data_IF_494611322112
#
_entry.id   IF_494611322112
#
_cell.length_a   1.000
_cell.length_b   1.000
_cell.length_c   1.000
_cell.angle_alpha   90.00
_cell.angle_beta   90.00
_cell.angle_gamma   90.00
#
_symmetry.space_group_name_H-M   'P 1'
#
loop_
_entity.id
_entity.type
_entity.pdbx_description
1 polymer ?
#
# COMPACT_ATOMS: atom_id res chain seq x y z
N UNK A 1 -13.90 -14.15 56.34
CA UNK A 1 -12.92 -13.38 55.86
C UNK A 1 -12.45 -14.19 53.80
N UNK A 2 -12.31 -15.01 53.83
CA UNK A 2 -12.45 -15.70 52.48
C UNK A 2 -13.62 -15.71 51.45
N UNK A 3 -14.90 -15.50 52.31
CA UNK A 3 -15.87 -15.17 51.16
C UNK A 3 -15.62 -13.33 50.71
N UNK A 4 -15.38 -12.48 51.50
CA UNK A 4 -15.09 -11.37 51.32
C UNK A 4 -14.40 -11.21 50.07
N UNK A 5 -12.81 -11.15 50.66
CA UNK A 5 -11.96 -11.42 49.87
C UNK A 5 -12.11 -11.98 48.28
N UNK A 6 -13.09 -12.95 47.87
CA UNK A 6 -13.76 -13.31 46.71
C UNK A 6 -14.91 -12.16 45.74
N UNK A 7 -15.36 -11.34 46.99
CA UNK A 7 -16.35 -10.69 45.67
C UNK A 7 -15.36 -9.35 45.88
N UNK A 8 -14.08 -8.79 46.31
CA UNK A 8 -13.59 -7.69 46.33
C UNK A 8 -12.69 -7.93 44.63
N UNK A 9 -12.30 -9.23 44.61
CA UNK A 9 -11.87 -9.89 43.45
C UNK A 9 -12.56 -9.34 42.38
N UNK A 10 -13.93 -9.76 42.07
CA UNK A 10 -14.32 -9.84 41.01
C UNK A 10 -15.11 -8.64 40.44
N UNK A 11 -15.04 -7.58 41.05
CA UNK A 11 -15.03 -5.98 41.14
C UNK A 11 -14.36 -5.31 40.28
N UNK A 12 -13.20 -5.65 40.72
CA UNK A 12 -11.56 -5.22 40.03
C UNK A 12 -11.09 -5.29 38.32
N UNK A 13 -11.88 -6.18 37.78
CA UNK A 13 -11.61 -6.59 36.20
C UNK A 13 -12.90 -6.45 35.31
N UNK A 14 -13.42 -5.07 35.66
CA UNK A 14 -14.39 -5.17 34.25
C UNK A 14 -14.19 -2.92 34.46
N UNK A 15 -13.28 -2.66 33.78
CA UNK A 15 -13.44 -1.29 33.61
C UNK A 15 -13.67 -1.82 31.61
N UNK A 16 -14.77 -2.47 31.43
CA UNK A 16 -15.69 -2.23 29.84
C UNK A 16 -15.74 -0.86 29.44
N UNK A 17 -14.63 -0.19 28.43
CA UNK A 17 -14.92 1.23 28.12
C UNK A 17 -15.73 1.02 26.83
N UNK A 18 -16.95 1.17 27.41
CA UNK A 18 -18.54 1.49 26.38
C UNK A 18 -18.25 2.30 25.68
N UNK A 19 -17.63 2.22 24.26
CA UNK A 19 -17.58 3.23 23.08
C UNK A 19 -18.86 3.50 23.21
N UNK A 20 -19.32 4.94 22.64
CA UNK A 20 -20.23 5.72 22.60
C UNK A 20 -20.79 5.98 21.16
N UNK A 21 -21.98 5.39 20.42
CA UNK A 21 -22.28 5.94 18.94
C UNK A 21 -21.47 6.80 18.38
N UNK A 22 -21.51 8.31 19.08
CA UNK A 22 -20.55 9.27 18.90
C UNK A 22 -19.44 9.17 18.42
N UNK A 23 -18.54 8.34 18.95
CA UNK A 23 -17.25 8.01 18.80
C UNK A 23 -17.33 6.82 17.82
N UNK A 24 -17.86 6.12 17.77
CA UNK A 24 -17.99 4.83 16.89
C UNK A 24 -17.95 5.17 15.63
N UNK A 25 -18.96 6.86 15.63
CA UNK A 25 -19.27 7.56 14.05
C UNK A 25 -18.05 8.23 14.06
N UNK A 26 -17.11 8.47 14.57
CA UNK A 26 -15.93 9.75 14.68
C UNK A 26 -14.59 8.45 14.16
N UNK A 27 -14.24 7.57 14.49
CA UNK A 27 -13.18 6.44 14.21
C UNK A 27 -13.48 6.36 12.96
N UNK A 28 -14.80 5.79 12.40
CA UNK A 28 -15.09 5.15 10.91
C UNK A 28 -15.08 6.49 9.94
N UNK A 29 -15.71 7.36 10.36
CA UNK A 29 -15.05 8.82 9.40
C UNK A 29 -14.00 9.27 9.35
N UNK A 30 -13.10 9.32 10.82
CA UNK A 30 -11.80 9.17 10.45
C UNK A 30 -10.75 8.13 9.76
N UNK A 31 -11.43 6.87 9.42
CA UNK A 31 -11.17 6.06 8.51
C UNK A 31 -11.51 6.27 6.80
N UNK A 32 -12.43 6.75 6.93
CA UNK A 32 -13.01 7.61 5.17
C UNK A 32 -11.94 8.30 5.16
N UNK A 33 -11.68 9.58 5.75
CA UNK A 33 -11.12 10.82 5.87
C UNK A 33 -9.47 10.38 5.12
N UNK A 34 -9.15 9.31 5.90
CA UNK A 34 -7.75 9.28 5.64
C UNK A 34 -7.49 8.25 4.49
N UNK A 35 -8.47 7.51 3.91
CA UNK A 35 -8.92 7.15 2.61
C UNK A 35 -9.20 8.59 1.48
N UNK A 36 -9.48 9.10 1.83
CA UNK A 36 -10.05 10.18 0.98
C UNK A 36 -8.84 11.20 0.69
N UNK A 37 -8.15 11.62 1.86
CA UNK A 37 -6.54 11.95 1.84
C UNK A 37 -5.50 11.33 0.49
N UNK A 38 -6.01 9.74 0.58
CA UNK A 38 -4.74 8.76 0.37
C UNK A 38 -5.59 9.18 -1.23
N UNK A 39 -6.41 9.37 -1.79
CA UNK A 39 -7.39 9.44 -2.83
C UNK A 39 -6.43 10.83 -3.47
N UNK A 40 -6.62 12.61 -2.53
CA UNK A 40 -6.60 13.45 -3.16
C UNK A 40 -5.20 13.14 -3.52
N UNK A 41 -3.98 12.73 -2.59
CA UNK A 41 -3.02 12.37 -2.55
C UNK A 41 -2.36 11.96 -4.20
N UNK A 42 -2.58 10.86 -4.29
CA UNK A 42 -2.63 9.95 -5.49
C UNK A 42 -3.09 10.82 -6.74
N UNK A 43 -4.42 11.81 -6.66
CA UNK A 43 -4.23 12.45 -7.91
C UNK A 43 -3.76 13.82 -7.69
N UNK A 44 -3.01 14.09 -6.64
CA UNK A 44 -1.88 15.34 -6.92
C UNK A 44 -0.83 14.75 -7.48
N UNK A 45 -0.21 13.62 -7.40
CA UNK A 45 0.77 12.95 -7.54
C UNK A 45 0.68 12.72 -9.66
N UNK A 46 -0.59 12.18 -9.69
CA UNK A 46 -0.98 12.24 -11.39
C UNK A 46 -0.88 13.36 -12.25
N UNK A 47 -1.18 14.60 -11.41
CA UNK A 47 -1.25 16.09 -11.72
C UNK A 47 0.33 16.45 -11.82
N UNK A 48 0.85 16.11 -11.13
CA UNK A 48 2.24 16.53 -11.42
C UNK A 48 2.92 15.81 -12.24
N UNK A 49 3.09 14.63 -12.32
CA UNK A 49 3.79 13.36 -13.24
C UNK A 49 3.35 13.66 -14.45
N UNK A 50 1.97 14.00 -14.84
CA UNK A 50 1.76 13.81 -16.31
C UNK A 50 1.10 15.68 -16.82
N UNK A 51 2.04 16.57 -15.85
CA UNK A 51 1.89 17.80 -16.47
C UNK A 51 1.99 18.70 -17.70
N UNK A 52 2.79 17.71 -18.53
CA UNK A 52 3.14 18.34 -19.79
C UNK A 52 1.99 17.37 -20.92
N UNK A 53 1.39 16.54 -20.45
CA UNK A 53 0.44 16.15 -21.50
C UNK A 53 -1.33 16.54 -20.76
N UNK A 54 -1.51 17.77 -21.65
CA UNK A 54 -2.62 19.11 -21.28
C UNK A 54 -3.93 17.72 -21.36
N UNK A 55 -4.08 17.09 -22.52
CA UNK A 55 -5.06 16.46 -23.13
C UNK A 55 -5.38 15.13 -21.51
N UNK A 56 -4.83 14.35 -21.62
CA UNK A 56 -5.06 13.74 -20.33
C UNK A 56 -5.44 14.05 -19.12
N UNK A 57 -4.58 15.76 -18.63
CA UNK A 57 -4.85 16.08 -17.47
C UNK A 57 -6.11 16.49 -17.53
N UNK A 58 -6.76 17.28 -18.27
CA UNK A 58 -7.90 17.11 -18.90
C UNK A 58 -9.33 16.60 -18.12
N UNK A 59 -9.28 15.28 -19.10
CA UNK A 59 -9.66 14.20 -19.50
C UNK A 59 -9.31 13.53 -17.91
N UNK A 60 -8.30 13.56 -16.95
CA UNK A 60 -8.43 13.10 -15.61
C UNK A 60 -9.02 14.06 -14.47
N UNK A 61 -9.46 15.11 -14.91
CA UNK A 61 -10.28 16.23 -13.92
C UNK A 61 -11.57 15.79 -14.22
N UNK A 62 -12.07 15.51 -15.98
CA UNK A 62 -13.56 15.21 -15.64
C UNK A 62 -13.58 14.01 -15.39
N UNK A 63 -12.58 13.01 -15.38
CA UNK A 63 -12.70 11.61 -15.25
C UNK A 63 -13.32 11.80 -13.76
N UNK A 64 -12.52 12.29 -12.84
CA UNK A 64 -12.46 12.57 -11.03
C UNK A 64 -13.94 13.22 -10.96
N UNK A 65 -14.31 14.28 -11.55
CA UNK A 65 -15.16 14.82 -10.96
C UNK A 65 -16.58 14.54 -11.36
N UNK A 66 -17.05 13.47 -12.26
CA UNK A 66 -17.68 12.73 -12.93
C UNK A 66 -17.84 11.48 -11.47
N UNK A 67 -16.87 10.79 -11.37
CA UNK A 67 -16.38 10.36 -9.81
C UNK A 67 -16.99 10.18 -8.70
N UNK A 68 -17.07 11.90 -8.31
CA UNK A 68 -17.26 12.17 -7.18
C UNK A 68 -19.15 11.94 -7.28
N UNK A 69 -19.84 12.67 -8.79
CA UNK A 69 -21.03 12.75 -8.65
C UNK A 69 -21.56 11.10 -8.41
N UNK A 70 -20.97 10.27 -9.34
CA UNK A 70 -20.93 8.94 -8.69
C UNK A 70 -21.05 8.24 -8.01
N UNK A 71 -19.97 8.54 -6.76
CA UNK A 71 -20.43 8.20 -5.71
C UNK A 71 -21.43 8.95 -4.99
N UNK A 72 -21.37 9.67 -5.24
CA UNK A 72 -22.63 10.51 -4.33
C UNK A 72 -24.22 10.13 -4.66
N UNK A 73 -24.32 9.38 -5.84
CA UNK A 73 -25.40 9.17 -6.67
C UNK A 73 -25.48 7.56 -6.21
N UNK A 74 -24.44 6.87 -5.79
CA UNK A 74 -24.09 5.22 -5.44
C UNK A 74 -24.59 5.53 -3.55
N UNK A 75 -24.29 6.46 -3.08
CA UNK A 75 -24.75 6.20 -1.64
C UNK A 75 -26.43 7.12 -1.47
N UNK A 76 -26.69 7.81 -2.68
CA UNK A 76 -28.42 8.41 -2.21
C UNK A 76 -28.77 7.08 -2.63
N UNK A 77 -28.43 6.13 -4.13
CA UNK A 77 -28.76 4.72 -4.31
C UNK A 77 -28.91 3.26 -2.63
N UNK A 78 -27.90 3.65 -2.11
CA UNK A 78 -27.71 2.57 -1.21
C UNK A 78 -28.76 2.85 -0.24
N UNK A 79 -29.08 4.23 0.32
CA UNK A 79 -29.46 4.77 1.43
C UNK A 79 -30.36 5.71 1.08
N UNK A 80 -31.40 5.13 0.08
CA UNK A 80 -32.24 6.35 -0.40
C UNK A 80 -33.52 7.04 0.72
N UNK A 81 -34.00 8.28 0.79
CA UNK A 81 -34.60 8.53 1.83
C UNK A 81 -36.01 8.54 1.56
N UNK A 82 -36.18 7.23 1.96
CA UNK A 82 -37.59 6.65 2.14
C UNK A 82 -38.34 7.46 3.58
N UNK A 83 -39.46 7.97 3.13
CA UNK A 83 -40.37 8.77 4.73
C UNK A 83 -40.59 8.14 5.49
N UNK A 84 -40.84 6.61 5.23
CA UNK A 84 -41.18 5.63 6.35
C UNK A 84 -40.46 4.58 6.36
N UNK A 85 -39.43 5.07 6.01
CA UNK A 85 -37.61 3.97 6.55
C UNK A 85 -37.05 5.08 7.72
N UNK A 86 -36.65 4.25 8.80
CA UNK A 86 -35.58 4.87 9.56
C UNK A 86 -34.07 3.99 9.42
N UNK A 87 -33.37 4.25 9.12
CA UNK A 87 -31.96 3.38 9.08
C UNK A 87 -31.60 3.66 10.44
N UNK A 88 -31.62 3.87 11.45
CA UNK A 88 -31.36 4.19 13.30
C UNK A 88 -29.64 4.76 13.29
N UNK A 89 -29.54 4.47 14.74
CA UNK A 89 -28.15 4.91 14.90
C UNK A 89 -26.70 4.72 14.23
N UNK A 90 -26.82 3.40 13.84
CA UNK A 90 -26.22 2.90 12.89
C UNK A 90 -25.40 3.59 11.43
N UNK A 91 -26.45 4.14 11.25
CA UNK A 91 -26.80 4.99 9.73
C UNK A 91 -25.50 5.75 9.29
N UNK A 92 -25.04 6.65 10.40
CA UNK A 92 -23.68 7.31 9.85
C UNK A 92 -22.15 6.44 9.96
N UNK A 93 -22.47 5.46 10.15
CA UNK A 93 -21.28 4.21 10.09
C UNK A 93 -20.83 3.24 8.97
N UNK A 94 -22.31 3.34 8.76
CA UNK A 94 -22.81 2.30 7.32
C UNK A 94 -22.33 3.41 6.25
N UNK A 95 -22.76 4.83 6.28
CA UNK A 95 -22.68 5.45 4.97
C UNK A 95 -20.83 5.76 4.93
N UNK A 96 -20.58 6.46 6.21
CA UNK A 96 -18.94 5.88 6.35
C UNK A 96 -18.23 5.12 5.83
N UNK A 97 -18.60 3.69 5.62
CA UNK A 97 -17.73 2.91 5.17
C UNK A 97 -18.28 2.57 4.19
N UNK A 98 -19.13 2.69 3.52
CA UNK A 98 -19.73 2.68 2.15
C UNK A 98 -18.85 3.63 1.06
N UNK A 99 -18.36 5.01 1.69
CA UNK A 99 -18.06 6.10 1.52
C UNK A 99 -16.26 5.16 0.56
N UNK A 100 -15.64 5.01 2.36
CA UNK A 100 -14.91 4.54 2.09
C UNK A 100 -14.35 3.79 1.36
N UNK A 101 -15.34 2.55 1.07
CA UNK A 101 -15.25 1.29 0.17
C UNK A 101 -15.35 1.91 -1.69
N UNK A 102 -15.59 3.06 -1.57
CA UNK A 102 -15.92 3.38 -3.52
C UNK A 102 -14.24 4.31 -3.66
N UNK A 103 -14.35 5.24 -2.69
CA UNK A 103 -12.77 5.54 -2.61
C UNK A 103 -11.63 4.79 -2.48
N UNK A 104 -11.86 3.54 -1.80
CA UNK A 104 -10.32 2.48 -1.82
C UNK A 104 -10.47 2.23 -3.16
N UNK A 105 -11.97 1.58 -4.13
CA UNK A 105 -12.13 1.18 -5.45
C UNK A 105 -11.23 2.32 -6.22
N UNK A 106 -11.70 3.23 -6.11
CA UNK A 106 -10.96 4.72 -6.93
C UNK A 106 -9.89 4.62 -6.92
N UNK A 107 -8.92 4.61 -5.46
CA UNK A 107 -7.81 4.86 -5.44
C UNK A 107 -6.88 3.84 -6.56
N UNK A 108 -7.34 2.36 -6.16
CA UNK A 108 -7.31 1.35 -7.23
C UNK A 108 -6.87 1.47 -8.30
N UNK A 109 -8.07 2.13 -8.89
CA UNK A 109 -7.99 2.26 -10.38
C UNK A 109 -7.54 3.49 -10.50
N UNK A 110 -7.07 4.78 -9.87
CA UNK A 110 -5.85 5.88 -10.41
C UNK A 110 -4.73 5.05 -10.29
N UNK A 111 -4.14 4.45 -8.92
CA UNK A 111 -2.65 3.87 -8.70
C UNK A 111 -2.01 3.43 -9.82
N UNK A 112 -2.58 3.42 -11.06
CA UNK A 112 -2.15 2.51 -12.19
C UNK A 112 -1.32 3.51 -12.96
N UNK A 113 -1.19 4.75 -12.61
CA UNK A 113 -1.02 5.75 -13.15
C UNK A 113 0.15 6.72 -12.33
N UNK A 114 0.46 5.96 -11.31
CA UNK A 114 1.20 6.23 -10.46
C UNK A 114 2.53 5.09 -10.04
N UNK A 115 1.77 3.85 -10.47
CA UNK A 115 2.76 2.52 -9.98
C UNK A 115 3.31 2.27 -11.57
N UNK A 116 2.87 2.79 -13.11
CA UNK A 116 3.45 2.55 -13.81
C UNK A 116 3.27 1.26 -14.57
N UNK A 117 3.53 0.89 -15.70
CA UNK A 117 3.54 0.19 -16.22
C UNK A 117 4.82 -0.91 -16.75
N UNK A 118 4.83 -2.51 -17.12
CA UNK A 118 6.16 -2.49 -18.02
C UNK A 118 6.19 -2.78 -19.59
N UNK A 119 7.05 -2.20 -20.20
CA UNK A 119 7.05 -2.27 -21.35
C UNK A 119 6.45 -3.63 -22.20
N UNK A 120 5.59 -3.52 -22.84
CA UNK A 120 4.47 -4.45 -23.51
C UNK A 120 3.19 -4.74 -23.62
N UNK A 121 2.79 -4.03 -22.62
CA UNK A 121 1.25 -3.75 -22.67
C UNK A 121 0.90 -2.84 -22.94
N UNK A 122 0.27 -3.72 -24.75
CA UNK A 122 -1.25 -2.67 -25.56
C UNK A 122 -1.63 -1.89 -25.22
N UNK A 123 -2.51 -1.93 -24.05
CA UNK A 123 -3.57 -1.74 -23.14
C UNK A 123 -3.05 -0.92 -22.45
N UNK A 124 -2.13 -0.61 -22.27
CA UNK A 124 -1.94 0.62 -20.78
C UNK A 124 -2.23 1.86 -21.09
N UNK A 125 -2.85 2.34 -22.70
CA UNK A 125 -3.10 4.11 -22.74
C UNK A 125 -2.50 5.41 -22.58
N UNK A 126 -2.86 5.76 -21.94
CA UNK A 126 -1.64 7.11 -20.91
C UNK A 126 -1.50 6.83 -19.87
N UNK A 127 -0.84 5.15 -19.37
CA UNK A 127 0.01 5.28 -18.54
C UNK A 127 1.34 5.11 -19.13
N UNK A 128 2.38 5.51 -18.17
CA UNK A 128 3.89 5.89 -18.48
C UNK A 128 4.48 4.10 -17.95
N UNK A 129 5.10 4.23 -19.25
CA UNK A 129 6.17 2.92 -18.42
C UNK A 129 7.64 3.33 -17.54
N UNK A 130 7.59 1.87 -16.99
CA UNK A 130 8.68 1.65 -15.78
C UNK A 130 9.92 2.63 -16.40
N UNK A 131 10.57 3.53 -16.14
CA UNK A 131 12.11 3.70 -17.06
C UNK A 131 13.02 2.78 -16.34
N UNK A 132 13.78 2.11 -17.36
CA UNK A 132 14.75 1.00 -16.94
C UNK A 132 15.74 2.26 -16.29
N UNK A 133 16.39 1.65 -15.12
CA UNK A 133 17.76 2.72 -14.83
C UNK A 133 18.99 2.13 -15.03
N UNK A 134 19.38 3.60 -15.67
CA UNK A 134 20.81 2.80 -16.25
C UNK A 134 22.10 2.17 -15.41
N UNK A 135 22.62 1.22 -15.77
CA UNK A 135 23.41 0.55 -14.77
C UNK A 135 24.70 1.15 -14.35
N UNK A 136 25.19 2.80 -14.86
CA UNK A 136 25.63 3.58 -14.14
C UNK A 136 25.36 4.81 -12.87
N UNK A 137 24.07 4.39 -13.03
CA UNK A 137 23.25 5.39 -11.65
C UNK A 137 22.59 3.95 -11.32
N UNK A 138 22.77 2.94 -10.89
CA UNK A 138 22.00 1.80 -10.31
C UNK A 138 22.35 1.36 -9.08
N UNK A 139 21.59 1.91 -8.28
CA UNK A 139 21.97 1.58 -6.33
C UNK A 139 21.34 0.11 -6.21
N UNK A 140 22.56 -0.91 -5.72
CA UNK A 140 22.56 -2.35 -5.46
C UNK A 140 22.53 -2.39 -4.12
N UNK A 141 21.85 -3.50 -3.53
CA UNK A 141 21.89 -3.94 -2.47
C UNK A 141 23.29 -5.18 -1.99
N UNK A 142 23.76 -4.90 -1.18
CA UNK A 142 24.78 -5.52 -0.55
C UNK A 142 24.35 -6.97 0.11
N UNK A 143 24.83 -7.83 -0.20
CA UNK A 143 24.73 -9.34 0.24
C UNK A 143 25.59 -9.22 1.53
N UNK A 144 25.95 -9.32 3.01
CA UNK A 144 26.64 -9.81 3.92
C UNK A 144 27.03 -11.30 3.84
N UNK A 145 27.91 -11.92 4.36
CA UNK A 145 28.98 -13.08 4.73
C UNK A 145 27.89 -14.29 5.51
N UNK A 146 27.06 -13.52 6.21
CA UNK A 146 25.88 -14.22 7.10
C UNK A 146 24.50 -14.08 6.08
N UNK A 147 24.39 -13.52 4.73
CA UNK A 147 22.97 -13.72 3.91
C UNK A 147 22.33 -12.55 4.11
N UNK A 148 22.53 -11.66 5.31
CA UNK A 148 21.62 -10.33 5.41
C UNK A 148 22.16 -9.16 4.94
N UNK A 149 20.91 -8.78 3.53
CA UNK A 149 20.52 -7.79 2.81
C UNK A 149 20.86 -6.45 3.43
N UNK A 150 21.36 -5.73 3.06
CA UNK A 150 21.72 -4.23 3.19
C UNK A 150 21.35 -3.77 1.66
N UNK A 151 20.61 -2.56 1.83
CA UNK A 151 20.38 -1.04 0.81
C UNK A 151 19.95 -0.23 1.91
N UNK A 152 21.09 1.07 2.03
CA UNK A 152 21.15 2.60 1.89
C UNK A 152 20.82 3.03 1.35
N UNK A 153 19.55 3.93 1.38
CA UNK A 153 18.89 5.21 0.27
C UNK A 153 20.26 6.49 -0.04
N UNK A 154 20.28 6.64 -1.82
CA UNK A 154 21.10 7.20 -1.79
C UNK A 154 20.67 7.88 -3.24
N UNK A 155 20.76 9.62 -2.96
CA UNK A 155 19.97 10.09 -4.22
C UNK A 155 20.96 10.79 -5.15
N UNK A 156 21.96 10.31 -5.50
CA UNK A 156 22.58 9.96 -6.38
C UNK A 156 22.38 8.48 -7.35
N UNK A 157 21.99 7.61 -6.84
CA UNK A 157 21.56 6.35 -6.98
C UNK A 157 20.67 5.95 -7.28
N UNK A 158 19.94 5.30 -8.29
CA UNK A 158 18.22 4.92 -8.74
C UNK A 158 18.26 3.53 -8.10
N UNK A 159 17.56 3.06 -7.15
CA UNK A 159 17.19 1.57 -6.93
C UNK A 159 15.54 1.74 -7.24
N UNK A 160 15.19 0.64 -7.95
CA UNK A 160 13.77 0.10 -7.74
C UNK A 160 13.96 -1.96 -7.92
N UNK A 161 13.69 -2.28 -6.61
CA UNK A 161 13.80 -3.97 -6.26
C UNK A 161 12.82 -4.49 -5.93
N UNK A 162 12.23 -4.96 -6.99
CA UNK A 162 10.58 -6.22 -6.80
C UNK A 162 11.70 -7.67 -6.32
N UNK A 163 10.54 -7.52 -5.10
CA UNK A 163 10.49 -8.99 -5.00
C UNK A 163 9.26 -9.72 -5.34
N UNK A 164 9.31 -11.07 -6.01
CA UNK A 164 8.10 -11.80 -6.56
C UNK A 164 8.13 -12.73 -5.94
N UNK A 165 6.84 -13.14 -5.98
CA UNK A 165 6.48 -15.39 -5.45
C UNK A 165 6.70 -15.85 -6.35
N UNK A 166 7.26 -15.62 -7.62
CA UNK A 166 7.99 -16.55 -8.35
C UNK A 166 9.16 -16.23 -9.11
N UNK A 167 9.89 -17.26 -9.78
CA UNK A 167 10.84 -16.57 -10.31
C UNK A 167 10.19 -15.95 -11.85
N UNK A 168 9.77 -14.96 -11.74
CA UNK A 168 8.99 -14.44 -13.25
C UNK A 168 8.40 -12.99 -12.34
N UNK A 169 9.05 -11.78 -13.54
CA UNK A 169 8.63 -10.64 -13.00
C UNK A 169 7.26 -10.31 -13.40
N UNK A 170 6.51 -11.13 -13.73
CA UNK A 170 5.17 -11.12 -13.66
C UNK A 170 4.49 -11.58 -13.05
N UNK A 171 4.89 -11.95 -12.13
CA UNK A 171 4.83 -12.62 -11.06
C UNK A 171 4.18 -11.68 -9.50
N UNK A 172 3.27 -11.86 -9.01
CA UNK A 172 2.77 -11.29 -8.06
C UNK A 172 4.05 -10.94 -7.19
N UNK A 173 4.24 -8.93 -7.36
CA UNK A 173 4.77 -8.21 -6.44
C UNK A 173 4.74 -8.19 -4.90
N UNK A 174 5.32 -8.97 -4.46
CA UNK A 174 5.51 -9.42 -2.58
C UNK A 174 6.33 -8.20 -1.95
N UNK A 175 7.07 -7.93 -2.10
CA UNK A 175 7.66 -6.70 -1.92
C UNK A 175 8.05 -5.44 -2.73
N UNK A 176 8.72 -4.05 -2.71
CA UNK A 176 9.66 -3.39 -2.98
C UNK A 176 10.45 -2.46 -2.27
N UNK A 177 11.40 -2.46 -3.33
CA UNK A 177 12.57 -1.43 -2.21
C UNK A 177 12.92 -0.21 -3.43
N UNK A 178 12.75 0.84 -3.33
CA UNK A 178 12.67 1.87 -4.16
C UNK A 178 13.06 3.09 -3.64
N UNK A 179 13.70 3.72 -4.25
CA UNK A 179 14.01 5.41 -4.00
C UNK A 179 13.21 6.44 -4.15
N UNK A 180 11.91 5.94 -5.43
CA UNK A 180 11.22 6.40 -5.54
C UNK A 180 9.69 7.06 -4.80
N UNK A 181 9.36 8.05 -3.73
CA UNK A 181 8.31 8.45 -3.19
C UNK A 181 7.23 7.73 -3.96
N UNK A 182 7.04 8.34 -5.10
CA UNK A 182 5.70 7.95 -5.53
C UNK A 182 5.51 6.42 -5.69
N UNK A 183 6.60 5.84 -5.56
CA UNK A 183 6.28 4.32 -5.62
C UNK A 183 5.98 3.27 -4.29
N UNK A 184 6.27 3.85 -3.18
CA UNK A 184 6.82 3.33 -1.53
C UNK A 184 5.70 4.34 -1.10
N UNK A 185 5.32 5.24 -1.03
CA UNK A 185 4.22 5.56 -0.27
C UNK A 185 3.08 5.64 -0.43
N UNK A 186 2.07 4.85 0.14
CA UNK A 186 1.13 4.62 0.49
C UNK A 186 0.97 2.88 -0.53
N UNK A 187 2.41 2.34 -0.77
CA UNK A 187 2.28 0.64 -1.00
C UNK A 187 1.27 0.28 -2.55
N UNK A 188 1.91 1.63 -3.88
CA UNK A 188 1.02 1.33 -4.71
C UNK A 188 0.58 0.45 -5.43
N UNK A 189 1.95 -0.34 -5.51
CA UNK A 189 2.04 -1.56 -6.07
C UNK A 189 1.20 -3.10 -5.17
N UNK A 190 0.45 -2.62 -4.38
CA UNK A 190 -0.20 -3.97 -3.52
C UNK A 190 1.01 -4.85 -3.47
N UNK A 191 1.91 -4.44 -3.03
CA UNK A 191 2.95 -5.71 -2.18
C UNK A 191 2.55 -6.15 -1.19
N UNK A 192 2.48 -7.30 -0.81
CA UNK A 192 2.45 -7.82 0.25
C UNK A 192 2.65 -7.71 1.57
N UNK A 193 4.30 -7.43 1.28
CA UNK A 193 5.31 -7.34 2.22
C UNK A 193 5.41 -5.90 2.31
N UNK A 194 4.74 -4.96 1.64
CA UNK A 194 5.05 -3.38 1.62
C UNK A 194 6.06 -3.03 0.53
N UNK A 195 6.29 -1.61 0.85
CA UNK A 195 7.32 -1.09 0.07
C UNK A 195 7.81 -0.21 0.69
N UNK A 196 9.20 -0.10 0.90
CA UNK A 196 10.15 0.44 1.15
C UNK A 196 11.67 1.07 0.20
N UNK A 197 11.95 2.42 1.18
CA UNK A 197 12.61 3.39 0.59
C UNK A 197 14.34 2.50 0.82
N UNK A 198 14.59 1.97 1.60
CA UNK A 198 15.59 1.05 2.49
C UNK A 198 15.48 0.08 3.24
N UNK A 199 16.33 -1.40 3.26
CA UNK A 199 16.09 -2.25 4.11
C UNK A 199 15.76 -1.81 5.91
N UNK A 200 16.35 -0.56 6.45
CA UNK A 200 16.68 -0.38 7.75
C UNK A 200 15.01 0.36 7.41
N UNK A 201 14.42 0.46 6.63
CA UNK A 201 12.66 0.67 6.78
C UNK A 201 11.90 -0.43 7.25
N UNK A 202 12.52 -1.48 7.25
CA UNK A 202 11.83 -2.71 7.71
C UNK A 202 11.71 -3.07 8.59
N UNK A 203 10.57 -2.85 9.86
CA UNK A 203 10.70 -3.38 11.57
C UNK A 203 10.39 -4.44 11.73
N UNK A 204 9.65 -5.32 11.09
CA UNK A 204 8.83 -6.15 11.16
C UNK A 204 9.39 -7.74 10.44
N UNK A 205 10.40 -7.52 9.68
CA UNK A 205 11.01 -8.77 9.03
C UNK A 205 12.34 -8.92 8.82
N UNK A 206 13.23 -9.32 8.75
CA UNK A 206 14.59 -9.32 8.01
C UNK A 206 14.34 -10.13 7.09
N UNK A 207 14.97 -9.15 5.44
CA UNK A 207 15.46 -10.21 3.98
C UNK A 207 17.11 -11.05 4.55
N UNK A 208 17.25 -12.49 4.10
CA UNK A 208 17.90 -13.23 4.22
C UNK A 208 18.49 -13.81 2.90
N UNK A 209 18.88 -13.73 2.32
CA UNK A 209 19.66 -14.76 1.08
C UNK A 209 19.69 -16.16 1.24
N UNK A 210 19.33 -16.82 0.57
CA UNK A 210 19.39 -18.48 0.38
C UNK A 210 20.41 -19.00 -0.55
N UNK A 211 20.34 -18.70 -1.85
CA UNK A 211 21.05 -19.44 -3.01
C UNK A 211 20.67 -18.34 -4.41
N UNK A 212 21.07 -18.19 -5.32
CA UNK A 212 21.41 -17.81 -6.85
C UNK A 212 20.91 -18.60 -7.53
N UNK A 213 19.73 -18.88 -8.35
CA UNK A 213 18.74 -19.53 -9.47
C UNK A 213 18.62 -18.48 -10.56
N UNK A 214 19.43 -19.01 -11.09
CA UNK A 214 19.49 -18.29 -12.97
C UNK A 214 19.73 -16.40 -12.50
N UNK A 215 19.17 -16.24 -13.04
CA UNK A 215 19.24 -14.63 -12.70
C UNK A 215 18.06 -14.15 -11.96
N UNK A 216 17.84 -14.94 -10.78
CA UNK A 216 16.93 -14.46 -9.80
C UNK A 216 17.54 -15.20 -8.61
N UNK A 217 18.07 -13.82 -7.20
CA UNK A 217 18.08 -14.81 -5.75
C UNK A 217 17.08 -15.11 -5.04
N UNK A 218 16.90 -16.21 -4.44
CA UNK A 218 16.17 -16.56 -3.38
C UNK A 218 16.62 -16.09 -2.04
N UNK A 219 15.16 -15.66 -1.37
CA UNK A 219 15.36 -14.81 -0.21
C UNK A 219 14.58 -14.99 0.33
N UNK A 220 14.35 -15.18 2.10
CA UNK A 220 13.95 -15.60 2.66
C UNK A 220 13.21 -14.29 3.30
N UNK A 221 12.16 -14.03 3.83
CA UNK A 221 11.65 -13.34 4.65
C UNK A 221 11.53 -14.06 6.58
N UNK A 222 12.40 -13.25 7.11
CA UNK A 222 12.51 -13.82 8.39
C UNK A 222 11.71 -12.94 9.70
N UNK A 223 10.72 -13.43 10.59
CA UNK A 223 9.92 -12.97 11.76
C UNK A 223 10.31 -13.87 13.00
N UNK A 224 10.04 -13.25 13.69
CA UNK A 224 11.15 -13.72 14.99
C UNK A 224 11.79 -14.98 15.14
N UNK A 225 12.53 -14.90 14.13
CA UNK A 225 13.64 -15.97 13.64
C UNK A 225 13.08 -17.59 13.08
N UNK A 226 11.39 -17.37 12.72
CA UNK A 226 11.09 -18.13 12.09
C UNK A 226 11.06 -17.78 10.41
N UNK A 227 11.02 -19.01 9.73
CA UNK A 227 10.98 -18.28 8.08
C UNK A 227 9.26 -17.77 8.15
N UNK A 228 8.90 -16.92 7.31
CA UNK A 228 7.52 -16.86 7.33
C UNK A 228 6.82 -17.07 5.67
N UNK A 229 7.85 -16.34 4.68
CA UNK A 229 7.34 -16.51 3.29
C UNK A 229 8.94 -16.99 2.67
N UNK A 230 9.19 -16.67 1.38
CA UNK A 230 9.84 -16.60 0.46
C UNK A 230 9.52 -15.86 -1.01
N UNK A 231 10.75 -14.80 -1.17
CA UNK A 231 10.67 -14.17 -2.26
C UNK A 231 11.48 -13.85 -3.22
N UNK A 232 11.57 -13.73 -4.86
CA UNK A 232 12.94 -13.80 -5.69
C UNK A 232 13.12 -12.29 -5.99
N UNK A 233 14.42 -12.38 -6.35
CA UNK A 233 14.90 -10.70 -6.43
C UNK A 233 15.59 -10.94 -7.46
N UNK A 234 15.48 -9.85 -8.79
CA UNK A 234 16.62 -9.72 -9.77
C UNK A 234 17.84 -9.64 -9.19
N UNK A 235 18.93 -11.17 -9.91
CA UNK A 235 20.08 -10.36 -9.17
C UNK A 235 21.47 -9.67 -9.58
N UNK A 236 20.47 -8.53 -10.82
CA UNK A 236 21.38 -7.56 -11.22
C UNK A 236 21.11 -6.24 -10.36
N UNK A 237 20.62 -6.14 -9.19
CA UNK A 237 20.26 -5.76 -7.99
C UNK A 237 20.98 -5.84 -6.90
N UNK A 238 21.97 -6.66 -7.03
CA UNK A 238 22.47 -7.33 -5.62
C UNK A 238 24.37 -6.94 -6.02
N UNK A 239 24.71 -7.19 -4.72
CA UNK A 239 26.36 -7.35 -4.60
C UNK A 239 26.86 -8.32 -3.41
N UNK A 240 27.49 -9.18 -3.68
CA UNK A 240 28.12 -9.86 -2.49
C UNK A 240 29.23 -9.09 -2.10
N UNK A 241 29.04 -9.04 -0.46
CA UNK A 241 30.34 -8.73 0.38
C UNK A 241 31.68 -9.55 0.16
N UNK A 242 32.86 -8.95 -0.36
CA UNK A 242 34.24 -9.46 -0.49
C UNK A 242 34.46 -10.07 0.87
#
# INVERSE_FOLDING_TARGET
MNRILFILFLTFNLSCFSQTQAEMNKDVYAEFNESDKQLNDIYKTILSEYKTDTIFIDNLKKSQRLWTQFRDAEMEMKYPNYPEKIYGSIHPTCRAFYLKELTDKRIKTLNIWVSRTEEGDVCSGSVKIIEEIDSEYMGKAYIGKNGEIWLTANMKRDHRIFGYKNKDINSTKMILISIFTNEVKNNPFDCKYGAYYETSGIKDFKLKYVETENNFLKIKIIKEGKTIDEVFMLKKWFEFEK
#
